data_IF_204738343477
#
_entry.id   IF_204738343477
#
_cell.length_a   1.000
_cell.length_b   1.000
_cell.length_c   1.000
_cell.angle_alpha   90.00
_cell.angle_beta   90.00
_cell.angle_gamma   90.00
#
_symmetry.space_group_name_H-M   'P 1'
#
loop_
_entity.id
_entity.type
_entity.pdbx_description
1 polymer ?
#
# COMPACT_ATOMS: atom_id res chain seq x y z
N UNK A 1 8.44 0.38 12.10
CA UNK A 1 7.69 0.62 10.91
C UNK A 1 8.17 2.65 10.89
N UNK A 2 8.32 2.67 9.63
CA UNK A 2 8.71 4.43 9.57
C UNK A 2 7.42 5.26 9.08
N UNK A 3 6.84 6.58 9.52
CA UNK A 3 5.74 6.79 8.74
C UNK A 3 6.84 8.21 7.70
N UNK A 4 6.31 8.57 6.93
CA UNK A 4 7.35 9.22 6.10
C UNK A 4 5.67 10.69 5.11
N UNK A 5 6.81 11.72 5.52
CA UNK A 5 5.33 13.13 4.18
C UNK A 5 5.68 12.59 2.88
N UNK A 6 4.81 12.84 2.40
CA UNK A 6 4.76 13.14 0.64
C UNK A 6 5.92 13.30 -0.45
N UNK A 7 6.30 14.27 0.25
CA UNK A 7 7.82 14.22 -0.25
C UNK A 7 8.72 13.35 -0.15
N UNK A 8 9.13 13.00 0.79
CA UNK A 8 9.80 11.59 1.39
C UNK A 8 9.27 10.06 0.55
N UNK A 9 8.02 10.06 0.91
CA UNK A 9 7.80 8.60 -0.11
C UNK A 9 7.63 9.03 -1.62
N UNK A 10 7.56 10.06 -2.41
CA UNK A 10 7.88 10.37 -3.91
C UNK A 10 9.12 10.00 -4.29
N UNK A 11 10.18 10.61 -3.19
CA UNK A 11 11.45 10.35 -3.23
C UNK A 11 11.80 8.97 -2.92
N UNK A 12 11.55 7.92 -2.33
CA UNK A 12 11.09 6.84 -2.35
C UNK A 12 10.62 5.91 -3.18
N UNK A 13 9.75 6.69 -4.08
CA UNK A 13 9.28 5.77 -4.98
C UNK A 13 9.72 6.27 -6.46
N UNK A 14 10.96 7.18 -6.51
CA UNK A 14 11.73 7.52 -7.47
C UNK A 14 12.90 6.12 -7.69
N UNK A 15 13.49 6.28 -6.36
CA UNK A 15 14.86 5.44 -6.04
C UNK A 15 14.33 4.32 -6.62
N UNK A 16 13.16 3.61 -6.42
CA UNK A 16 12.91 2.26 -6.76
C UNK A 16 12.10 1.80 -7.94
N UNK A 17 12.42 2.88 -8.73
CA UNK A 17 11.55 2.92 -10.43
C UNK A 17 10.32 2.89 -10.36
N UNK A 18 9.23 3.40 -9.19
CA UNK A 18 7.92 4.02 -9.53
C UNK A 18 7.95 4.96 -10.44
N UNK A 19 7.24 5.19 -11.17
CA UNK A 19 6.48 6.59 -11.72
C UNK A 19 5.60 7.39 -10.66
N UNK A 20 5.46 8.55 -10.42
CA UNK A 20 4.74 9.52 -10.18
C UNK A 20 3.82 10.05 -10.44
N UNK A 21 2.51 9.88 -10.55
CA UNK A 21 1.40 10.77 -11.19
C UNK A 21 1.41 12.38 -11.05
N UNK A 22 0.53 12.46 -12.14
CA UNK A 22 -0.36 13.97 -11.55
C UNK A 22 -0.41 14.80 -10.24
N UNK A 23 -1.10 13.70 -9.53
CA UNK A 23 -1.61 13.77 -8.43
C UNK A 23 -0.49 13.78 -7.00
N UNK A 24 0.45 13.42 -7.74
CA UNK A 24 1.25 13.26 -6.44
C UNK A 24 1.64 11.99 -5.45
N UNK A 25 1.05 10.82 -6.28
CA UNK A 25 0.81 9.68 -6.27
C UNK A 25 1.39 8.76 -6.97
N UNK A 26 1.97 7.39 -6.83
CA UNK A 26 2.10 6.12 -7.31
C UNK A 26 1.40 6.19 -8.58
N UNK A 27 2.05 5.69 -9.71
CA UNK A 27 1.46 6.10 -11.51
C UNK A 27 0.31 5.04 -11.31
N UNK A 28 -0.72 4.56 -11.26
CA UNK A 28 -1.16 3.44 -11.67
C UNK A 28 -1.60 3.05 -13.47
N UNK A 29 -0.71 3.30 -13.55
CA UNK A 29 -0.54 3.77 -15.71
C UNK A 29 -0.63 2.11 -15.84
N UNK A 30 -1.82 2.12 -16.64
CA UNK A 30 -3.01 0.62 -17.42
C UNK A 30 -1.91 0.16 -18.91
N UNK A 31 -1.12 0.70 -18.82
CA UNK A 31 -0.03 0.14 -19.68
C UNK A 31 0.91 -0.84 -19.31
N UNK A 32 1.24 -0.68 -17.68
CA UNK A 32 1.81 -1.58 -17.04
C UNK A 32 1.68 -2.92 -16.57
N UNK A 33 0.70 -3.49 -17.53
CA UNK A 33 0.41 -5.30 -17.42
C UNK A 33 -0.50 -5.46 -16.15
N UNK A 34 -1.00 -4.11 -15.42
CA UNK A 34 -1.79 -4.22 -13.83
C UNK A 34 -2.71 -4.97 -14.35
N UNK A 35 -3.54 -6.07 -13.58
CA UNK A 35 -4.70 -6.85 -13.47
C UNK A 35 -5.67 -5.94 -12.49
N UNK A 36 -7.22 -5.40 -13.24
CA UNK A 36 -7.93 -5.55 -11.83
C UNK A 36 -8.68 -7.01 -11.28
N UNK A 37 -8.86 -6.90 -10.27
CA UNK A 37 -9.64 -7.27 -9.23
C UNK A 37 -10.78 -6.47 -8.75
N UNK A 38 -12.10 -7.61 -8.49
CA UNK A 38 -12.87 -7.50 -7.33
C UNK A 38 -12.42 -7.52 -5.73
N UNK A 39 -12.84 -6.53 -5.13
CA UNK A 39 -12.35 -6.96 -3.19
C UNK A 39 -13.84 -7.45 -3.05
N UNK A 40 -14.07 -8.59 -2.37
CA UNK A 40 -14.77 -9.54 -1.75
C UNK A 40 -15.55 -8.80 -0.92
N UNK A 41 -17.08 -8.60 -0.71
CA UNK A 41 -17.63 -8.02 0.03
C UNK A 41 -17.67 -8.14 1.62
N UNK A 42 -17.44 -10.03 2.19
CA UNK A 42 -17.05 -10.17 3.20
C UNK A 42 -15.64 -10.13 3.70
N UNK A 43 -15.67 -9.38 4.69
CA UNK A 43 -14.72 -8.77 5.54
C UNK A 43 -13.50 -10.21 5.97
N UNK A 44 -14.29 -11.23 5.87
CA UNK A 44 -13.10 -12.44 5.91
C UNK A 44 -12.36 -13.04 5.01
N UNK A 45 -12.93 -12.80 3.75
CA UNK A 45 -12.60 -12.86 2.78
C UNK A 45 -11.51 -11.32 1.85
N UNK A 46 -12.35 -10.56 2.41
CA UNK A 46 -10.74 -9.08 2.61
C UNK A 46 -9.99 -9.34 2.97
N UNK A 47 -9.47 -9.98 4.52
CA UNK A 47 -8.54 -10.22 5.10
C UNK A 47 -8.02 -11.51 4.02
N UNK A 48 -8.44 -12.44 3.77
CA UNK A 48 -7.66 -13.39 3.15
C UNK A 48 -7.18 -12.87 1.75
N UNK A 49 -8.03 -12.09 1.23
CA UNK A 49 -7.18 -11.69 -0.35
C UNK A 49 -6.04 -10.95 -0.08
N UNK A 50 -6.17 -9.41 0.95
CA UNK A 50 -4.61 -9.02 1.28
C UNK A 50 -3.60 -9.94 1.72
N UNK A 51 -3.78 -10.96 2.34
CA UNK A 51 -2.98 -11.75 3.33
C UNK A 51 -2.12 -12.69 1.33
N UNK A 52 -3.29 -12.68 0.88
CA UNK A 52 -2.57 -13.65 -0.04
C UNK A 52 -1.76 -12.68 -1.33
N UNK A 53 -2.14 -11.69 -1.13
CA UNK A 53 -1.43 -10.56 -2.18
C UNK A 53 -0.36 -9.67 -1.77
N UNK A 54 -0.28 -10.14 0.01
CA UNK A 54 0.68 -9.63 0.23
C UNK A 54 1.99 -10.49 0.41
N UNK A 55 1.54 -12.13 0.37
CA UNK A 55 2.99 -13.01 0.18
C UNK A 55 4.01 -12.71 -1.25
N UNK A 56 3.40 -11.67 -2.41
CA UNK A 56 4.35 -11.58 -3.34
C UNK A 56 5.93 -10.29 -2.71
N UNK A 57 5.24 -9.83 -1.64
CA UNK A 57 6.10 -8.75 -1.25
C UNK A 57 6.90 -9.52 0.18
N UNK A 58 7.26 -10.63 0.74
CA UNK A 58 7.84 -11.62 1.03
C UNK A 58 9.24 -11.48 1.43
N UNK A 59 9.55 -11.07 0.27
CA UNK A 59 11.35 -11.32 -0.59
C UNK A 59 11.50 -9.73 -0.38
N UNK A 60 10.43 -8.73 -0.75
CA UNK A 60 11.16 -7.47 -0.27
C UNK A 60 11.86 -6.92 1.34
N UNK A 61 12.83 -6.30 0.60
CA UNK A 61 13.47 -5.93 2.08
C UNK A 61 13.05 -4.17 2.50
N UNK A 62 12.32 -3.83 2.10
CA UNK A 62 11.44 -3.04 2.39
C UNK A 62 10.05 -2.47 1.49
N UNK A 63 9.07 -2.61 2.21
CA UNK A 63 7.67 -2.06 1.72
C UNK A 63 7.22 -1.27 1.65
N UNK A 64 6.61 0.33 0.84
CA UNK A 64 6.04 1.66 1.28
C UNK A 64 4.53 1.07 0.97
N UNK A 65 3.88 1.25 2.41
CA UNK A 65 2.45 1.51 2.24
C UNK A 65 2.16 2.85 1.70
N UNK A 66 1.67 3.48 0.98
CA UNK A 66 0.84 4.93 1.11
C UNK A 66 -0.40 4.92 0.94
N UNK A 67 -0.87 4.98 2.06
CA UNK A 67 -2.68 5.40 2.21
C UNK A 67 -2.99 7.05 1.83
N UNK A 68 -4.10 6.93 0.66
CA UNK A 68 -4.92 7.97 0.21
C UNK A 68 -6.40 7.93 0.45
N UNK A 69 -7.17 9.49 0.25
CA UNK A 69 -8.60 9.03 0.16
C UNK A 69 -9.59 8.40 0.68
N UNK A 70 -8.78 8.74 2.13
CA UNK A 70 -9.52 8.04 3.19
C UNK A 70 -10.61 8.66 4.00
N UNK A 71 -11.20 9.57 3.12
CA UNK A 71 -12.24 10.26 3.65
C UNK A 71 -13.41 10.24 2.86
N UNK A 72 -13.78 9.20 1.62
CA UNK A 72 -14.34 9.26 1.06
C UNK A 72 -16.09 8.58 1.21
N UNK A 73 -15.41 7.59 2.18
CA UNK A 73 -17.10 6.84 3.15
C UNK A 73 -16.81 7.08 4.28
N UNK A 74 -17.78 7.55 5.19
CA UNK A 74 -17.94 7.84 6.36
C UNK A 74 -17.88 6.26 7.17
N UNK A 75 -18.59 5.59 6.74
CA UNK A 75 -18.87 3.89 6.91
C UNK A 75 -17.46 3.72 7.05
N UNK A 76 -16.33 4.03 6.65
CA UNK A 76 -15.13 3.20 6.78
C UNK A 76 -14.08 4.31 7.68
N UNK A 77 -14.36 5.08 7.96
CA UNK A 77 -13.76 6.43 8.53
C UNK A 77 -13.82 5.95 10.24
N UNK A 78 -12.78 4.51 10.72
CA UNK A 78 -12.48 4.52 11.79
C UNK A 78 -10.80 4.84 12.08
N UNK A 79 -10.63 5.69 11.54
CA UNK A 79 -8.99 6.29 11.39
C UNK A 79 -8.19 6.55 12.81
N UNK A 80 -9.39 6.69 14.15
CA UNK A 80 -8.81 6.82 15.61
C UNK A 80 -8.45 5.47 15.89
N UNK A 81 -8.89 4.07 15.31
CA UNK A 81 -7.98 2.94 15.79
C UNK A 81 -6.59 2.80 14.68
N UNK A 82 -6.51 3.07 13.70
CA UNK A 82 -5.06 3.40 13.02
C UNK A 82 -4.48 4.16 13.31
N UNK A 83 -4.71 4.93 14.31
CA UNK A 83 -3.76 6.29 14.65
C UNK A 83 -2.89 5.61 16.48
N UNK A 84 -4.09 4.70 16.94
CA UNK A 84 -3.60 4.23 17.93
C UNK A 84 -2.72 2.96 17.57
N UNK A 85 -3.23 2.46 16.46
CA UNK A 85 -2.01 1.19 16.29
C UNK A 85 -0.77 1.84 15.76
N UNK A 86 -0.83 3.07 15.34
CA UNK A 86 0.50 4.33 14.42
C UNK A 86 1.47 4.26 15.76
N UNK A 87 0.78 4.96 16.95
CA UNK A 87 1.42 5.49 18.47
C UNK A 87 1.87 4.16 18.30
N UNK A 88 1.47 3.09 18.56
CA UNK A 88 1.74 2.26 19.42
C UNK A 88 3.43 1.73 18.46
N UNK A 89 3.80 2.15 17.46
CA UNK A 89 4.92 1.93 16.70
C UNK A 89 5.80 3.77 16.71
N UNK A 90 5.27 4.50 17.80
CA UNK A 90 6.15 5.41 18.19
C UNK A 90 5.64 6.71 17.14
N UNK A 91 4.42 6.13 16.40
CA UNK A 91 3.80 7.43 14.98
C UNK A 91 3.08 8.13 15.64
N UNK A 92 3.27 9.53 16.00
CA UNK A 92 2.20 10.71 16.51
C UNK A 92 1.46 11.48 16.01
N UNK A 93 2.49 11.62 14.35
CA UNK A 93 1.88 12.55 13.20
C UNK A 93 0.47 11.96 12.80
N UNK A 94 -0.17 12.72 12.29
CA UNK A 94 -1.31 12.03 11.94
C UNK A 94 -1.02 11.32 10.37
N UNK A 95 -2.15 10.60 10.10
CA UNK A 95 -2.17 10.24 8.86
C UNK A 95 -2.23 11.35 7.80
N UNK A 96 -3.13 12.53 7.96
CA UNK A 96 -2.97 13.51 6.93
C UNK A 96 -1.23 14.43 6.61
N UNK A 97 -0.61 14.03 7.87
CA UNK A 97 1.12 14.39 7.68
C UNK A 97 2.05 13.47 7.10
N UNK A 98 1.83 12.01 7.46
CA UNK A 98 2.73 11.31 7.32
C UNK A 98 1.65 10.06 6.68
N UNK A 99 1.16 9.90 5.50
CA UNK A 99 0.19 8.86 4.62
C UNK A 99 1.21 7.63 4.38
N UNK A 100 2.29 8.01 4.08
CA UNK A 100 3.21 6.45 3.37
C UNK A 100 3.99 6.20 4.93
N UNK A 101 4.08 4.53 4.98
CA UNK A 101 4.84 3.75 5.74
C UNK A 101 5.60 3.06 5.35
N UNK A 102 6.83 3.14 5.51
CA UNK A 102 7.95 2.68 4.99
C UNK A 102 8.57 1.19 6.25
N UNK A 103 7.86 -0.05 5.09
CA UNK A 103 8.46 -0.70 6.35
C UNK A 103 9.27 -2.23 6.01
N UNK A 104 9.85 -2.39 7.49
CA UNK A 104 11.41 -3.30 6.80
C UNK A 104 10.73 -5.44 6.79
N UNK A 105 11.59 -5.35 6.12
CA UNK A 105 11.29 -6.91 6.09
C UNK A 105 11.14 -7.91 7.53
N UNK A 106 11.47 -7.40 8.46
CA UNK A 106 11.53 -7.90 9.52
C UNK A 106 10.16 -7.80 10.51
N UNK A 107 9.33 -6.45 10.05
CA UNK A 107 8.28 -5.90 10.13
C UNK A 107 6.94 -6.27 9.34
N UNK A 108 7.22 -7.08 8.56
CA UNK A 108 6.19 -7.63 7.32
C UNK A 108 4.94 -7.86 7.81
N UNK A 109 4.45 -8.36 9.01
CA UNK A 109 3.33 -8.65 9.84
C UNK A 109 2.52 -7.12 9.83
N UNK A 110 3.08 -6.21 10.24
CA UNK A 110 2.73 -5.18 10.34
C UNK A 110 2.31 -4.22 8.94
N UNK A 111 3.22 -4.92 7.73
CA UNK A 111 3.02 -4.39 6.61
C UNK A 111 1.77 -4.87 5.66
N UNK A 112 1.32 -5.86 6.82
CA UNK A 112 -0.35 -6.78 6.24
C UNK A 112 -1.15 -6.38 7.00
N UNK A 113 -1.03 -5.63 8.37
CA UNK A 113 -1.53 -5.54 8.97
C UNK A 113 -2.39 -3.62 8.72
N UNK A 114 -1.15 -3.26 8.01
CA UNK A 114 -1.86 -1.52 7.33
C UNK A 114 -2.92 -1.75 6.63
N UNK A 115 -1.89 -2.88 5.19
CA UNK A 115 -2.97 -3.19 4.22
C UNK A 115 -4.54 -3.84 4.57
N UNK A 116 -4.68 -4.67 5.29
CA UNK A 116 -5.41 -5.25 5.85
C UNK A 116 -6.32 -4.26 6.83
N UNK A 117 -6.25 -3.39 7.07
CA UNK A 117 -6.79 -1.80 7.65
C UNK A 117 -7.31 -1.22 6.54
N UNK A 118 -6.38 -0.53 5.53
CA UNK A 118 -6.99 0.09 4.59
C UNK A 118 -7.71 -0.36 4.00
N UNK A 119 -7.94 -1.84 3.30
CA UNK A 119 -9.29 -2.39 2.62
C UNK A 119 -10.87 -2.52 3.90
N UNK A 120 -10.58 -2.93 4.87
CA UNK A 120 -11.45 -2.78 5.98
C UNK A 120 -11.91 -1.37 5.90
N UNK A 121 -11.45 -0.81 5.56
CA UNK A 121 -11.95 0.83 5.97
C UNK A 121 -12.47 2.02 4.76
N UNK A 122 -12.25 1.00 3.62
CA UNK A 122 -12.60 2.01 2.46
C UNK A 122 -11.15 3.31 2.13
N UNK A 123 -10.29 2.78 2.27
CA UNK A 123 -8.96 3.77 1.90
C UNK A 123 -8.71 3.25 0.53
N UNK A 124 -7.95 4.68 -0.54
CA UNK A 124 -7.09 4.08 -0.98
C UNK A 124 -5.27 3.12 -0.54
N UNK A 125 -5.12 2.57 -1.54
CA UNK A 125 -3.64 1.74 -0.46
C UNK A 125 -3.08 1.23 -1.88
N UNK A 126 -1.98 2.51 -1.93
CA UNK A 126 -0.77 1.72 -2.77
C UNK A 126 0.31 0.70 -1.76
N UNK A 127 0.67 -0.14 -2.29
CA UNK A 127 1.36 -1.08 -1.80
C UNK A 127 2.58 -1.49 -3.00
N UNK A 128 3.66 -0.90 -2.41
CA UNK A 128 5.12 -0.98 -3.60
C UNK A 128 6.12 -1.73 -2.74
N UNK A 129 6.75 -2.61 -3.72
CA UNK A 129 7.73 -3.11 -3.03
C UNK A 129 9.26 -2.57 -3.65
N UNK A 130 10.58 -2.62 -2.89
CA UNK A 130 11.51 -1.66 -3.04
C UNK A 130 12.61 -2.69 -4.26
N UNK A 131 12.22 -3.42 -4.46
CA UNK A 131 12.80 -4.28 -5.61
C UNK A 131 12.04 -3.23 -6.79
N UNK A 132 10.62 -2.85 -6.88
CA UNK A 132 10.56 -2.11 -7.90
C UNK A 132 9.93 -2.86 -8.74
N UNK A 133 9.80 -4.58 -8.68
CA UNK A 133 8.80 -5.25 -9.31
C UNK A 133 7.48 -5.82 -9.13
N UNK A 134 7.52 -5.56 -7.93
CA UNK A 134 5.69 -5.82 -6.90
C UNK A 134 5.02 -4.57 -6.97
N UNK A 135 4.06 -4.70 -6.95
CA UNK A 135 2.74 -3.45 -6.83
C UNK A 135 1.41 -4.09 -6.74
N UNK A 136 1.05 -3.42 -5.70
CA UNK A 136 -0.96 -4.03 -5.19
C UNK A 136 -1.51 -2.02 -5.00
N UNK A 137 -2.49 -2.48 -5.50
CA UNK A 137 -3.26 -0.90 -5.16
C UNK A 137 -4.83 -1.57 -5.19
N UNK A 138 -5.24 -1.04 -3.96
CA UNK A 138 -6.65 -0.99 -3.76
C UNK A 138 -7.32 0.06 -3.39
N UNK A 139 -8.68 0.26 -3.71
CA UNK A 139 -9.47 1.44 -3.68
C UNK A 139 -10.81 1.14 -3.00
N UNK A 140 -10.74 2.87 -2.73
CA UNK A 140 -12.49 2.76 -1.68
C UNK A 140 -13.19 2.55 -2.70
N UNK A 141 -13.32 2.15 -3.63
CA UNK A 141 -14.59 1.61 -4.84
C UNK A 141 -14.71 0.21 -4.27
N UNK A 142 -13.84 -0.56 -4.02
CA UNK A 142 -14.04 -1.98 -3.59
C UNK A 142 -13.34 -2.80 -4.78
N UNK A 143 -12.52 -2.23 -5.41
CA UNK A 143 -11.67 -2.95 -6.61
C UNK A 143 -10.44 -3.00 -6.14
N UNK A 144 -9.30 -3.73 -7.12
CA UNK A 144 -8.44 -2.86 -7.12
C UNK A 144 -7.03 -3.16 -8.65
N UNK A 145 -5.47 -3.07 -8.21
CA UNK A 145 -4.83 -3.69 -9.60
C UNK A 145 -3.80 -4.22 -8.88
N UNK A 146 -3.31 -5.44 -9.86
CA UNK A 146 -1.48 -5.61 -8.78
C UNK A 146 -1.36 -6.28 -10.89
N UNK A 147 0.00 -6.21 -10.71
CA UNK A 147 0.85 -6.94 -11.69
C UNK A 147 0.82 -8.21 -11.74
N UNK A 148 0.50 -8.58 -12.76
CA UNK A 148 -0.15 -9.98 -13.28
C UNK A 148 1.13 -11.19 -13.00
N UNK A 149 1.39 -11.64 -12.17
CA UNK A 149 2.15 -12.75 -12.16
C UNK A 149 3.61 -12.50 -13.27
N UNK A 150 4.08 -11.23 -12.83
CA UNK A 150 5.44 -11.31 -13.38
C UNK A 150 6.25 -11.42 -12.71
N UNK A 151 7.28 -12.64 -13.07
CA UNK A 151 9.08 -12.87 -12.70
C UNK A 151 9.98 -12.26 -12.86
N UNK A 152 10.47 -11.32 -11.46
CA UNK A 152 11.14 -10.06 -12.06
C UNK A 152 11.72 -10.30 -13.33
N UNK A 153 11.67 -8.34 -13.60
CA UNK A 153 12.13 -7.99 -14.96
C UNK A 153 14.23 -8.58 -14.46
N UNK A 154 15.01 -9.17 -15.38
CA UNK A 154 16.22 -8.67 -14.99
C UNK A 154 16.92 -7.24 -15.45
N UNK A 155 17.11 -7.07 -14.41
CA UNK A 155 17.83 -5.64 -14.84
C UNK A 155 19.04 -5.68 -15.06
N UNK A 156 18.62 -4.48 -16.67
CA UNK A 156 19.96 -5.08 -17.64
C UNK A 156 20.53 -3.72 -16.46
N UNK A 157 22.26 -4.89 -16.72
CA UNK A 157 23.30 -3.88 -16.43
C UNK A 157 23.84 -2.25 -17.53
#
# INVERSE_FOLDING_TARGET
>A
MKAVDLSTAQAWCAEHGFAIGEFGLPALRGADGLKEFAIPEDAGKRVALVRGHMRRFEKEEEVCIWLDDWDVWQSGQRWHIFERFRLSYGVGESIMQRPCHLIQKEEFDTAISIAVFAVLMLADCHILGSSGGVYTFYSHDEWGKNWANQTPHPTTL
#
